data_IF_928867487552
#
_entry.id   IF_928867487552
#
_cell.length_a   1.000
_cell.length_b   1.000
_cell.length_c   1.000
_cell.angle_alpha   90.00
_cell.angle_beta   90.00
_cell.angle_gamma   90.00
#
_symmetry.space_group_name_H-M   'P 1'
#
loop_
_entity.id
_entity.type
_entity.pdbx_description
1 polymer ?
#
# COMPACT_ATOMS: atom_id res chain seq x y z
N UNK A 1 18.34 14.55 -1.63
CA UNK A 1 17.65 13.33 -0.65
C UNK A 1 18.40 13.64 0.83
N UNK A 2 16.98 13.20 1.83
CA UNK A 2 17.39 13.48 2.93
C UNK A 2 18.43 12.40 3.53
N UNK A 3 19.89 12.64 4.50
CA UNK A 3 20.58 11.75 4.73
C UNK A 3 20.12 10.07 5.99
N UNK A 4 19.15 10.91 6.86
CA UNK A 4 18.31 9.39 7.20
C UNK A 4 17.49 8.74 6.72
N UNK A 5 17.03 8.92 5.09
CA UNK A 5 15.96 8.27 4.43
C UNK A 5 17.45 7.75 3.80
N UNK A 6 18.65 8.04 3.20
CA UNK A 6 19.50 7.56 2.33
C UNK A 6 20.26 6.46 3.42
N UNK A 7 20.34 6.45 5.01
CA UNK A 7 21.01 6.01 6.07
C UNK A 7 19.80 4.39 5.72
N UNK A 8 18.24 4.96 5.85
CA UNK A 8 17.75 3.57 6.28
C UNK A 8 17.80 2.80 4.57
N UNK A 9 17.85 3.52 3.77
CA UNK A 9 17.79 2.42 2.31
C UNK A 9 18.77 1.66 2.12
N UNK A 10 20.56 2.39 2.66
CA UNK A 10 21.33 1.47 2.81
C UNK A 10 21.27 0.36 3.91
N UNK A 11 20.65 0.57 5.00
CA UNK A 11 20.96 -0.37 5.78
C UNK A 11 19.83 -1.68 5.31
N UNK A 12 18.51 -1.55 5.22
CA UNK A 12 17.48 -2.33 4.35
C UNK A 12 18.22 -2.71 3.26
N UNK A 13 18.59 -2.07 2.30
CA UNK A 13 19.23 -3.28 0.94
C UNK A 13 20.10 -4.15 1.35
N UNK A 14 20.72 -3.91 2.01
CA UNK A 14 22.40 -4.25 2.29
C UNK A 14 21.58 -5.44 3.15
N UNK A 15 20.81 -5.57 4.18
CA UNK A 15 20.07 -6.97 5.14
C UNK A 15 19.16 -7.66 4.26
N UNK A 16 18.95 -7.06 3.29
CA UNK A 16 18.44 -7.72 2.32
C UNK A 16 19.14 -8.70 1.49
N UNK A 17 20.38 -8.67 1.13
CA UNK A 17 21.35 -8.52 0.09
C UNK A 17 22.09 -9.77 1.05
N UNK A 18 21.90 -9.69 2.41
CA UNK A 18 23.24 -10.48 3.08
C UNK A 18 22.90 -11.75 3.74
N UNK A 19 21.26 -12.43 4.26
CA UNK A 19 21.20 -13.76 3.84
C UNK A 19 21.63 -14.99 3.03
N UNK A 20 22.38 -14.30 1.99
CA UNK A 20 22.68 -15.48 0.91
C UNK A 20 24.29 -15.39 1.31
N UNK A 21 24.91 -14.57 1.82
CA UNK A 21 26.17 -14.79 2.04
C UNK A 21 26.58 -14.25 3.76
N UNK A 22 26.52 -15.05 4.57
CA UNK A 22 27.17 -14.50 5.96
C UNK A 22 28.62 -14.57 6.65
N UNK A 23 29.44 -14.96 5.20
CA UNK A 23 30.73 -14.80 5.35
C UNK A 23 31.57 -13.18 4.76
N UNK A 24 30.50 -12.76 4.59
CA UNK A 24 30.76 -11.30 3.55
C UNK A 24 29.82 -10.23 3.98
N UNK A 25 29.83 -8.75 4.14
CA UNK A 25 29.13 -7.71 4.60
C UNK A 25 28.68 -7.09 3.49
N UNK A 26 27.59 -7.22 2.80
CA UNK A 26 27.17 -6.08 1.97
C UNK A 26 27.58 -4.87 1.33
N UNK A 27 28.43 -4.05 0.42
CA UNK A 27 28.75 -3.17 0.35
C UNK A 27 27.33 -2.18 1.03
N UNK A 28 26.52 -1.99 0.85
CA UNK A 28 25.30 -1.51 0.95
C UNK A 28 25.33 -1.34 2.94
N UNK A 29 25.34 -2.59 3.38
CA UNK A 29 25.50 -2.94 4.58
C UNK A 29 26.12 -2.21 5.35
N UNK A 30 27.50 -2.29 4.93
CA UNK A 30 28.86 -1.39 5.32
C UNK A 30 28.68 0.15 5.10
N UNK A 31 28.34 0.62 4.02
CA UNK A 31 27.95 2.28 3.92
C UNK A 31 26.81 3.01 4.95
N UNK A 32 25.38 1.55 5.34
CA UNK A 32 23.99 2.13 5.73
C UNK A 32 24.44 2.04 7.30
N UNK A 33 25.52 1.23 7.47
CA UNK A 33 26.02 1.47 9.10
C UNK A 33 27.50 2.82 9.60
N UNK A 34 28.20 2.88 8.43
CA UNK A 34 28.83 4.06 8.63
C UNK A 34 28.00 5.82 8.57
N UNK A 35 26.59 5.87 7.76
CA UNK A 35 25.85 6.65 8.17
C UNK A 35 24.79 6.50 9.01
N UNK A 36 24.91 5.43 10.17
CA UNK A 36 23.88 5.22 11.22
C UNK A 36 24.83 5.69 12.14
N UNK A 37 25.97 5.47 12.11
CA UNK A 37 27.28 5.65 13.21
C UNK A 37 27.19 7.24 13.16
N UNK A 38 27.24 8.11 12.07
CA UNK A 38 26.99 9.91 11.59
C UNK A 38 26.43 10.45 12.36
N UNK A 39 25.04 9.47 12.10
CA UNK A 39 23.73 10.35 12.71
C UNK A 39 23.85 10.00 13.94
N UNK A 40 23.77 8.53 14.66
CA UNK A 40 23.95 8.33 16.05
C UNK A 40 24.56 9.05 16.84
N UNK A 41 25.96 9.53 15.83
CA UNK A 41 27.05 10.52 17.02
C UNK A 41 26.15 11.64 16.84
N UNK A 42 25.39 12.56 16.11
CA UNK A 42 24.98 13.80 15.79
C UNK A 42 23.57 13.83 16.75
N UNK A 43 23.48 12.86 16.84
CA UNK A 43 21.92 12.52 17.55
C UNK A 43 22.20 12.26 19.48
N UNK A 44 23.51 12.29 19.54
CA UNK A 44 23.76 11.89 21.28
C UNK A 44 23.61 10.30 21.32
N UNK A 45 22.98 9.01 20.47
CA UNK A 45 22.94 8.44 20.60
C UNK A 45 23.59 7.55 20.70
N UNK A 46 23.77 5.82 20.74
CA UNK A 46 24.33 5.10 21.39
C UNK A 46 25.40 4.74 19.72
N UNK A 47 26.49 4.64 19.60
CA UNK A 47 27.12 4.32 18.50
C UNK A 47 27.57 3.22 18.61
N UNK A 48 27.10 2.11 17.29
CA UNK A 48 27.48 0.69 17.66
C UNK A 48 29.04 0.78 16.89
N UNK A 49 30.12 -0.45 18.14
CA UNK A 49 31.25 -0.47 17.79
C UNK A 49 31.78 -1.39 16.35
N UNK A 50 30.77 -2.04 16.48
CA UNK A 50 30.53 -3.17 15.40
C UNK A 50 28.98 -3.75 14.99
N UNK A 51 28.93 -4.50 13.41
CA UNK A 51 28.00 -5.04 12.93
C UNK A 51 27.07 -5.63 13.79
N UNK A 52 27.45 -6.27 15.17
CA UNK A 52 26.83 -7.44 15.49
C UNK A 52 26.14 -6.57 16.78
N UNK A 53 26.29 -4.82 17.11
CA UNK A 53 25.96 -4.28 18.09
C UNK A 53 24.83 -3.40 17.12
N UNK A 54 25.06 -3.47 15.95
CA UNK A 54 24.15 -2.51 15.12
C UNK A 54 23.04 -3.50 14.67
N UNK A 55 23.39 -4.33 14.39
CA UNK A 55 21.86 -5.42 14.68
C UNK A 55 20.84 -5.61 15.70
N UNK A 56 21.78 -5.75 16.65
CA UNK A 56 20.87 -5.63 18.25
C UNK A 56 20.14 -4.36 18.13
N UNK A 57 20.82 -3.15 17.88
CA UNK A 57 19.87 -1.74 17.62
C UNK A 57 19.21 -1.96 16.88
N UNK A 58 18.66 -2.46 15.78
CA UNK A 58 18.09 -2.34 14.46
C UNK A 58 16.85 -3.70 14.53
N UNK A 59 16.89 -4.50 16.02
CA UNK A 59 16.00 -5.50 16.05
C UNK A 59 15.11 -4.48 17.23
N UNK A 60 15.06 -3.14 17.67
CA UNK A 60 14.79 -2.64 18.47
C UNK A 60 13.24 -1.31 17.24
N UNK A 61 12.45 -1.07 18.78
CA UNK A 61 11.93 0.08 18.12
C UNK A 61 12.83 1.23 17.67
N UNK A 62 12.16 2.09 16.45
CA UNK A 62 13.40 3.11 15.51
C UNK A 62 13.31 4.09 16.76
N UNK A 63 12.14 4.46 17.50
CA UNK A 63 12.25 5.22 18.66
C UNK A 63 13.20 4.95 19.57
N UNK A 64 13.62 3.62 19.51
CA UNK A 64 14.57 3.54 21.09
C UNK A 64 16.19 3.76 20.62
N UNK A 65 16.23 3.68 19.27
CA UNK A 65 17.52 4.06 18.14
C UNK A 65 18.45 5.43 18.95
N UNK A 66 17.70 6.38 19.30
CA UNK A 66 17.92 7.71 19.44
C UNK A 66 18.23 8.93 18.64
N UNK A 67 17.78 8.39 17.47
CA UNK A 67 18.50 9.07 15.96
C UNK A 67 17.52 10.08 15.70
N UNK A 68 17.87 11.58 15.88
CA UNK A 68 16.87 12.32 15.72
C UNK A 68 15.96 12.89 14.67
N UNK A 69 14.79 13.48 14.53
CA UNK A 69 13.99 13.26 13.12
C UNK A 69 13.83 12.09 12.68
N UNK A 70 14.36 10.56 13.15
CA UNK A 70 14.12 9.39 12.20
C UNK A 70 12.58 9.41 12.07
N UNK A 71 11.87 9.35 12.97
CA UNK A 71 10.30 9.37 13.11
C UNK A 71 9.42 10.01 12.39
N UNK A 72 10.43 10.39 11.45
CA UNK A 72 9.91 11.46 10.29
C UNK A 72 9.43 10.92 8.89
N UNK A 73 10.27 9.81 8.91
CA UNK A 73 10.78 8.71 7.36
C UNK A 73 10.27 7.70 7.83
N UNK A 74 10.20 6.89 9.27
CA UNK A 74 10.30 5.43 9.51
C UNK A 74 9.42 4.94 10.92
N UNK A 75 8.38 4.41 10.94
CA UNK A 75 7.61 4.11 12.33
C UNK A 75 8.40 3.59 13.56
N UNK A 76 8.05 4.61 14.56
CA UNK A 76 8.90 4.61 15.71
C UNK A 76 9.15 3.50 16.45
N UNK A 77 7.76 2.21 16.92
CA UNK A 77 7.26 1.74 16.87
C UNK A 77 7.91 0.27 16.04
N UNK A 78 8.54 0.16 14.49
CA UNK A 78 8.48 -0.48 14.29
C UNK A 78 10.29 -0.69 14.24
N UNK A 79 10.94 -1.98 13.83
CA UNK A 79 12.77 -2.27 13.93
C UNK A 79 12.92 -2.53 12.59
N UNK A 80 13.89 -2.86 12.17
CA UNK A 80 14.26 -3.09 10.84
C UNK A 80 14.38 -4.53 10.45
N UNK A 81 14.97 -5.57 11.56
CA UNK A 81 15.15 -6.60 11.65
C UNK A 81 14.20 -7.15 12.52
N UNK A 82 13.90 -8.58 11.65
CA UNK A 82 12.56 -9.49 12.51
C UNK A 82 13.95 -10.21 13.69
N UNK A 83 12.64 -11.22 13.95
CA UNK A 83 13.45 -11.43 15.45
C UNK A 83 14.58 -13.19 14.84
N UNK A 84 14.39 -13.21 14.09
CA UNK A 84 15.23 -14.29 14.13
C UNK A 84 16.24 -13.79 12.77
N UNK A 85 16.21 -13.62 11.41
CA UNK A 85 16.65 -13.66 10.23
C UNK A 85 15.35 -12.81 9.42
N UNK A 86 16.11 -11.52 8.31
CA UNK A 86 14.79 -10.90 7.64
C UNK A 86 14.54 -9.58 8.11
N UNK A 87 14.20 -8.33 7.09
CA UNK A 87 14.15 -7.48 7.45
C UNK A 87 12.37 -7.26 7.68
N UNK A 88 12.15 -6.18 8.31
CA UNK A 88 10.72 -6.30 8.92
C UNK A 88 9.75 -5.91 7.44
N UNK A 89 7.61 -6.14 7.63
CA UNK A 89 7.34 -5.82 6.86
C UNK A 89 7.49 -3.68 6.57
N UNK A 90 7.40 -3.68 7.34
CA UNK A 90 7.81 -1.61 7.52
C UNK A 90 9.23 -1.32 6.34
N UNK A 91 10.23 -2.14 6.72
CA UNK A 91 11.34 -1.56 5.74
C UNK A 91 11.14 -2.29 4.64
N UNK A 92 10.47 -3.13 4.17
CA UNK A 92 9.91 -3.55 2.96
C UNK A 92 9.36 -1.53 2.24
N UNK A 93 8.11 -1.66 3.12
CA UNK A 93 7.28 -0.58 2.59
C UNK A 93 8.02 0.97 2.80
N UNK A 94 9.05 0.89 3.45
CA UNK A 94 10.13 2.19 3.51
C UNK A 94 10.77 2.09 2.11
N UNK A 95 11.51 0.71 1.19
CA UNK A 95 12.25 0.72 0.56
C UNK A 95 11.51 1.11 -0.63
N UNK A 96 10.15 0.30 -0.57
CA UNK A 96 9.58 0.56 -2.17
C UNK A 96 8.87 2.17 -1.96
N UNK A 97 8.46 2.82 -0.70
CA UNK A 97 8.39 4.29 -1.13
C UNK A 97 9.42 4.77 -1.54
N UNK A 98 10.85 4.36 -0.72
CA UNK A 98 11.40 5.32 -1.19
C UNK A 98 12.86 5.48 -2.65
N UNK A 99 12.61 4.00 -3.13
CA UNK A 99 13.07 3.92 -4.34
C UNK A 99 11.93 4.64 -5.19
N UNK A 100 10.82 5.06 -5.09
CA UNK A 100 9.48 5.53 -5.96
C UNK A 100 8.48 4.00 -6.23
N UNK A 101 7.18 4.66 -6.08
CA UNK A 101 6.02 3.50 -6.17
C UNK A 101 6.51 3.16 -7.56
N UNK A 102 6.94 4.22 -8.57
CA UNK A 102 7.46 3.83 -9.92
C UNK A 102 8.28 2.48 -10.65
N UNK A 103 9.10 2.46 -9.41
CA UNK A 103 10.03 1.50 -10.17
C UNK A 103 9.67 0.11 -9.75
N UNK A 104 9.67 -0.88 -11.31
CA UNK A 104 8.90 -1.94 -11.80
C UNK A 104 7.62 -2.14 -11.35
N UNK A 105 7.41 -1.93 -10.12
CA UNK A 105 6.10 -2.85 -9.59
C UNK A 105 4.92 -2.12 -9.93
N UNK A 106 4.67 -0.81 -9.94
CA UNK A 106 3.90 -0.22 -10.12
C UNK A 106 2.97 0.17 -11.77
N UNK A 107 4.66 0.49 -12.22
CA UNK A 107 4.57 0.54 -13.60
C UNK A 107 3.31 -0.62 -14.79
N UNK A 108 2.87 -1.49 -14.43
CA UNK A 108 1.61 -1.55 -15.02
C UNK A 108 0.32 -0.75 -15.26
N UNK A 109 0.16 -0.44 -13.87
CA UNK A 109 -0.76 0.04 -13.32
C UNK A 109 -1.09 1.69 -14.13
N UNK A 110 0.21 2.49 -13.64
CA UNK A 110 0.66 3.63 -14.37
C UNK A 110 0.32 3.69 -15.77
N UNK A 111 0.88 2.41 -16.56
CA UNK A 111 0.88 2.63 -18.11
C UNK A 111 -0.44 2.71 -18.17
N UNK A 112 -1.33 1.84 -17.67
CA UNK A 112 -2.95 1.48 -18.11
C UNK A 112 -3.58 3.09 -17.67
N UNK A 113 -3.23 3.96 -16.56
CA UNK A 113 -3.51 5.36 -16.62
C UNK A 113 -2.96 6.08 -17.30
N UNK A 114 -1.83 6.04 -17.32
CA UNK A 114 -1.60 7.04 -18.70
C UNK A 114 -2.45 6.72 -20.06
N UNK A 115 -2.38 5.51 -20.30
CA UNK A 115 -2.92 5.19 -21.51
C UNK A 115 -4.40 5.62 -21.39
N UNK A 116 -5.00 5.22 -20.36
CA UNK A 116 -6.63 5.66 -20.24
C UNK A 116 -6.75 7.62 -19.97
N UNK A 117 -6.08 8.16 -19.58
CA UNK A 117 -5.92 9.68 -19.06
C UNK A 117 -5.38 10.55 -20.60
N UNK A 118 -4.47 9.70 -21.70
CA UNK A 118 -5.20 10.49 -22.96
C UNK A 118 -6.27 11.13 -23.74
N UNK A 119 -6.52 12.10 -23.57
CA UNK A 119 -7.62 12.82 -23.25
C UNK A 119 -8.01 12.72 -24.98
N UNK A 120 -7.50 12.32 -25.96
CA UNK A 120 -8.20 11.51 -27.16
C UNK A 120 -8.97 10.24 -27.39
N UNK A 121 -8.63 9.67 -25.68
CA UNK A 121 -9.21 8.56 -25.93
C UNK A 121 -10.74 8.13 -24.87
N UNK A 122 -11.03 8.72 -24.37
CA UNK A 122 -12.33 8.91 -23.72
C UNK A 122 -12.75 7.56 -22.80
N UNK A 123 -11.48 6.83 -22.23
CA UNK A 123 -11.34 5.43 -21.55
C UNK A 123 -12.23 5.30 -19.80
N UNK A 124 -12.57 6.29 -19.50
CA UNK A 124 -13.41 6.09 -17.92
C UNK A 124 -14.25 4.82 -17.85
N UNK A 125 -14.70 4.56 -18.77
CA UNK A 125 -15.93 3.33 -18.39
C UNK A 125 -14.55 2.16 -18.36
N UNK A 126 -13.55 1.77 -19.30
CA UNK A 126 -13.00 0.44 -19.43
C UNK A 126 -11.67 0.60 -18.16
N UNK A 127 -11.45 1.99 -17.71
CA UNK A 127 -10.21 2.36 -16.80
C UNK A 127 -10.80 2.01 -15.52
N UNK A 128 -12.19 1.90 -15.36
CA UNK A 128 -13.53 1.64 -14.16
C UNK A 128 -13.34 0.37 -13.73
N UNK A 129 -13.73 -0.08 -15.23
CA UNK A 129 -13.70 -1.72 -15.45
C UNK A 129 -12.42 -2.41 -14.96
N UNK A 130 -11.57 -2.05 -15.19
CA UNK A 130 -10.12 -2.97 -14.87
C UNK A 130 -9.70 -2.65 -13.84
N UNK A 131 -9.93 -1.21 -12.74
CA UNK A 131 -9.51 -0.74 -11.69
C UNK A 131 -9.96 -1.84 -10.85
N UNK A 132 -11.80 -1.97 -11.15
CA UNK A 132 -12.11 -2.76 -10.13
C UNK A 132 -12.29 -4.51 -10.24
N UNK A 133 -11.94 -4.90 -11.62
CA UNK A 133 -11.18 -6.25 -11.77
C UNK A 133 -10.50 -6.82 -10.76
N UNK A 134 -9.31 -6.23 -11.03
CA UNK A 134 -7.70 -5.96 -10.04
C UNK A 134 -7.95 -6.01 -8.77
N UNK A 135 -9.03 -5.09 -8.54
CA UNK A 135 -9.49 -4.77 -6.50
C UNK A 135 -10.56 -6.13 -6.43
N UNK A 136 -10.94 -6.71 -6.78
CA UNK A 136 -11.74 -8.14 -6.20
C UNK A 136 -10.60 -9.16 -5.60
N UNK A 137 -10.82 -9.85 -4.93
CA UNK A 137 -9.75 -10.86 -4.04
C UNK A 137 -9.67 -12.30 -4.86
N UNK A 138 -11.21 -12.00 -5.54
CA UNK A 138 -11.37 -13.32 -6.20
C UNK A 138 -10.91 -13.38 -7.69
N UNK A 139 -10.37 -12.39 -7.85
CA UNK A 139 -9.62 -12.48 -9.36
C UNK A 139 -7.93 -11.97 -8.78
N UNK A 140 -7.50 -12.22 -8.08
CA UNK A 140 -5.79 -11.87 -7.25
C UNK A 140 -5.50 -13.06 -7.79
N UNK A 141 -5.85 -14.33 -8.15
CA UNK A 141 -5.74 -15.46 -8.97
C UNK A 141 -6.47 -15.98 -9.36
N UNK A 142 -6.40 -16.60 -10.68
CA UNK A 142 -7.17 -16.95 -12.26
C UNK A 142 -6.99 -17.59 -13.00
N UNK A 143 -7.30 -18.61 -13.48
CA UNK A 143 -6.90 -20.04 -14.57
C UNK A 143 -6.71 -18.72 -15.85
N UNK A 144 -6.04 -19.17 -16.78
CA UNK A 144 -5.70 -18.80 -17.95
C UNK A 144 -6.80 -18.63 -19.07
N UNK A 145 -8.03 -19.18 -18.70
CA UNK A 145 -9.30 -18.98 -19.51
C UNK A 145 -10.02 -17.60 -18.86
N UNK A 146 -10.03 -17.58 -17.24
CA UNK A 146 -10.55 -16.59 -16.74
C UNK A 146 -9.59 -15.43 -17.54
N UNK A 147 -8.75 -14.92 -16.85
CA UNK A 147 -7.92 -13.87 -17.41
C UNK A 147 -8.20 -13.54 -18.96
N UNK A 148 -7.95 -14.79 -20.10
CA UNK A 148 -8.23 -14.21 -21.70
C UNK A 148 -9.98 -13.92 -21.45
N UNK A 149 -10.74 -14.45 -20.90
CA UNK A 149 -12.16 -13.66 -20.90
C UNK A 149 -12.13 -12.50 -20.14
N UNK A 150 -11.77 -12.60 -19.22
CA UNK A 150 -11.70 -10.91 -18.94
C UNK A 150 -10.70 -9.59 -20.14
N UNK A 151 -9.68 -9.96 -20.51
CA UNK A 151 -8.88 -9.40 -21.42
C UNK A 151 -9.56 -9.13 -22.55
N UNK A 152 -10.01 -9.85 -23.33
CA UNK A 152 -11.35 -10.29 -24.12
C UNK A 152 -12.23 -9.36 -24.17
N UNK A 153 -13.09 -9.05 -22.77
CA UNK A 153 -13.85 -7.73 -22.94
C UNK A 153 -13.72 -6.42 -22.74
N UNK A 154 -12.57 -6.02 -23.02
CA UNK A 154 -11.87 -4.79 -23.37
C UNK A 154 -11.70 -4.45 -24.33
N UNK A 155 -12.50 -3.34 -25.17
CA UNK A 155 -12.47 -3.08 -26.43
C UNK A 155 -11.25 -3.15 -26.74
N UNK A 156 -10.33 -2.35 -26.21
CA UNK A 156 -9.14 -1.64 -26.84
C UNK A 156 -7.73 -2.81 -26.36
N UNK A 157 -7.28 -3.15 -27.82
CA UNK A 157 -6.20 -3.92 -27.61
C UNK A 157 -5.06 -3.71 -26.98
N UNK A 158 -4.76 -2.43 -26.87
CA UNK A 158 -3.04 -2.14 -26.23
C UNK A 158 -3.94 -2.67 -24.37
N UNK A 159 -4.80 -2.06 -23.98
CA UNK A 159 -5.43 -2.05 -22.69
C UNK A 159 -5.45 -3.74 -22.35
N UNK A 160 -6.18 -4.36 -22.99
CA UNK A 160 -6.16 -5.90 -23.06
C UNK A 160 -4.81 -6.01 -22.74
N UNK A 161 -3.57 -6.04 -23.50
CA UNK A 161 -2.52 -6.29 -23.46
C UNK A 161 -1.18 -5.94 -21.86
N UNK A 162 -1.90 -4.54 -21.82
CA UNK A 162 -1.43 -4.06 -20.56
C UNK A 162 -2.20 -4.87 -19.21
N UNK A 163 -3.46 -5.04 -19.29
CA UNK A 163 -4.06 -5.97 -18.01
C UNK A 163 -3.64 -7.57 -18.21
N UNK A 164 -2.97 -7.96 -18.82
CA UNK A 164 -2.04 -9.19 -18.91
C UNK A 164 -0.83 -9.46 -18.32
N UNK A 165 -0.34 -8.05 -18.29
CA UNK A 165 0.64 -7.94 -17.83
C UNK A 165 0.68 -7.40 -16.08
N UNK A 166 -0.35 -7.35 -15.92
CA UNK A 166 -0.53 -7.44 -14.58
C UNK A 166 -1.12 -8.43 -13.48
N UNK A 167 -0.61 -10.05 -14.30
CA UNK A 167 0.00 -11.15 -13.91
C UNK A 167 0.80 -11.79 -13.99
N UNK A 168 1.57 -12.37 -13.28
CA UNK A 168 2.39 -13.46 -13.58
C UNK A 168 1.77 -15.13 -13.47
N UNK A 169 2.42 -16.03 -14.43
CA UNK A 169 2.19 -17.22 -14.26
C UNK A 169 2.81 -17.90 -13.18
N UNK A 170 2.19 -18.45 -12.53
CA UNK A 170 2.76 -19.53 -11.22
C UNK A 170 3.23 -20.54 -12.03
N UNK A 171 4.52 -20.74 -11.81
CA UNK A 171 5.37 -21.44 -12.28
C UNK A 171 5.50 -22.49 -11.51
N UNK A 172 5.48 -22.60 -10.14
CA UNK A 172 5.75 -23.94 -9.33
C UNK A 172 4.21 -24.60 -8.77
N UNK A 173 4.36 -25.89 -8.61
CA UNK A 173 2.82 -26.64 -8.36
C UNK A 173 1.88 -25.40 -7.19
N UNK A 174 0.84 -25.44 -7.86
CA UNK A 174 -0.23 -24.48 -7.14
C UNK A 174 -0.48 -25.20 -6.01
N UNK A 175 -0.26 -26.12 -5.55
CA UNK A 175 -0.16 -27.00 -4.22
C UNK A 175 0.67 -26.53 -3.08
N UNK A 176 1.80 -26.25 -3.56
CA UNK A 176 2.64 -25.27 -2.25
C UNK A 176 2.30 -23.89 -1.78
N UNK A 177 0.82 -23.33 -2.39
CA UNK A 177 0.40 -22.34 -2.10
C UNK A 177 -0.71 -22.44 -1.49
N UNK A 178 -1.56 -21.61 -0.78
CA UNK A 178 -2.71 -21.58 0.03
C UNK A 178 -3.33 -20.25 -0.49
N UNK A 179 -4.41 -20.00 -0.28
CA UNK A 179 -5.46 -18.97 -0.61
C UNK A 179 -5.73 -18.09 0.57
N UNK A 180 -4.67 -16.67 0.11
CA UNK A 180 -5.21 -15.81 1.80
C UNK A 180 -6.68 -15.53 1.87
N UNK A 181 -7.10 -15.58 2.83
CA UNK A 181 -8.59 -15.59 3.34
C UNK A 181 -8.77 -13.70 3.43
N UNK A 182 -8.52 -13.51 3.65
CA UNK A 182 -8.14 -11.63 3.42
C UNK A 182 -8.40 -11.05 1.69
N UNK A 183 -7.28 -11.22 1.00
CA UNK A 183 -7.28 -10.87 -0.42
C UNK A 183 -6.91 -12.05 -1.37
N UNK A 184 -7.25 -13.28 -1.10
CA UNK A 184 -7.38 -14.00 -2.11
C UNK A 184 -5.86 -14.31 -2.93
N UNK A 185 -4.60 -13.61 -2.82
CA UNK A 185 -3.63 -13.89 -3.44
C UNK A 185 -3.20 -15.44 -2.82
N UNK A 186 -1.65 -15.06 -3.45
CA UNK A 186 -1.12 -17.01 -2.79
C UNK A 186 -0.56 -16.60 -1.40
N UNK A 187 -0.65 -16.83 -0.66
CA UNK A 187 0.50 -17.21 0.73
C UNK A 187 1.64 -18.28 -0.05
N UNK A 188 2.53 -17.80 0.89
CA UNK A 188 3.94 -18.73 0.87
C UNK A 188 4.50 -18.88 2.10
N UNK A 189 4.64 -20.51 2.37
CA UNK A 189 5.50 -20.63 3.95
C UNK A 189 6.87 -20.53 3.74
N UNK A 190 7.03 -19.42 5.12
CA UNK A 190 8.65 -18.86 5.45
C UNK A 190 8.63 -18.51 7.13
N UNK A 191 9.59 -18.72 7.06
CA UNK A 191 9.46 -18.63 8.48
C UNK A 191 9.19 -19.41 9.63
N UNK A 192 8.70 -20.60 9.71
CA UNK A 192 7.58 -21.01 10.20
C UNK A 192 6.08 -20.99 10.12
N UNK A 193 6.17 -19.30 9.35
CA UNK A 193 4.60 -19.43 9.34
C UNK A 193 3.98 -18.76 7.76
N UNK A 194 3.11 -19.18 7.50
CA UNK A 194 2.20 -18.39 6.12
C UNK A 194 2.20 -16.83 6.15
N UNK A 195 2.96 -16.73 5.09
CA UNK A 195 2.87 -14.82 4.40
C UNK A 195 2.50 -14.40 3.15
N UNK A 196 1.28 -13.34 3.17
CA UNK A 196 1.24 -13.02 1.98
C UNK A 196 2.16 -11.94 1.56
N UNK A 197 1.73 -11.55 0.41
CA UNK A 197 2.96 -10.16 0.50
C UNK A 197 3.33 -9.25 1.13
N UNK A 198 2.40 -8.49 1.40
CA UNK A 198 2.17 -7.40 2.77
C UNK A 198 1.91 -8.04 3.69
N UNK A 199 2.86 -8.76 4.41
CA UNK A 199 2.71 -9.18 5.71
C UNK A 199 2.44 -8.44 6.72
N UNK A 200 1.39 -8.53 7.79
CA UNK A 200 0.75 -7.75 8.81
C UNK A 200 -0.51 -7.42 8.32
N UNK A 201 -0.64 -6.66 7.37
CA UNK A 201 -2.26 -6.21 7.42
C UNK A 201 -3.37 -7.27 6.99
N UNK A 202 -3.05 -8.48 5.83
CA UNK A 202 -3.55 -9.48 5.80
C UNK A 202 -4.09 -10.44 7.16
N UNK A 203 -2.68 -10.31 7.97
CA UNK A 203 -2.50 -11.52 8.56
C UNK A 203 -3.23 -11.02 9.95
N UNK A 204 -3.83 -9.99 10.37
CA UNK A 204 -3.83 -8.93 11.14
C UNK A 204 -5.75 -8.58 11.08
N UNK A 205 -6.43 -8.72 9.63
CA UNK A 205 -7.53 -8.96 9.58
C UNK A 205 -8.38 -10.17 8.81
N UNK A 206 -7.58 -11.36 8.82
CA UNK A 206 -8.04 -12.85 8.69
C UNK A 206 -7.47 -13.87 9.65
N UNK A 207 -8.05 -14.90 9.84
CA UNK A 207 -7.75 -16.08 10.35
C UNK A 207 -6.60 -17.03 9.23
N UNK A 208 -5.49 -16.52 9.98
CA UNK A 208 -4.15 -17.50 8.91
C UNK A 208 -3.99 -19.33 9.43
N UNK A 209 -5.16 -19.51 10.55
CA UNK A 209 -5.25 -20.58 10.18
C UNK A 209 -5.97 -21.62 9.37
N UNK A 210 -6.80 -21.22 9.14
CA UNK A 210 -7.93 -21.59 8.22
C UNK A 210 -7.59 -20.82 6.39
N UNK A 211 -6.87 -21.52 5.71
CA UNK A 211 -6.99 -21.11 4.72
C UNK A 211 -7.64 -22.47 3.30
N UNK A 212 -8.24 -21.74 2.31
CA UNK A 212 -8.53 -22.46 1.26
C UNK A 212 -7.34 -22.99 0.43
N UNK A 213 -7.58 -24.01 -0.29
CA UNK A 213 -6.64 -24.58 -1.18
C UNK A 213 -6.89 -24.30 -2.46
N UNK A 214 -5.95 -23.89 -3.77
CA UNK A 214 -6.30 -23.21 -4.64
C UNK A 214 -7.05 -24.70 -5.65
N UNK A 215 -7.93 -24.57 -6.32
CA UNK A 215 -8.82 -25.58 -6.90
C UNK A 215 -8.84 -25.20 -8.76
N UNK A 216 -7.14 -25.63 -9.33
CA UNK A 216 -7.42 -25.19 -10.69
C UNK A 216 -7.38 -26.10 -11.27
N UNK A 217 -7.33 -27.27 -10.67
CA UNK A 217 -6.73 -28.64 -11.62
C UNK A 217 -5.29 -28.69 -12.34
N UNK A 218 -5.10 -29.12 -13.69
CA UNK A 218 -4.01 -29.22 -14.54
C UNK A 218 -3.91 -27.66 -15.21
N UNK A 219 -5.17 -26.99 -15.17
CA UNK A 219 -5.09 -25.68 -15.93
C UNK A 219 -4.21 -24.57 -15.36
N UNK A 220 -3.52 -23.80 -16.13
CA UNK A 220 -2.28 -22.46 -16.38
C UNK A 220 -3.00 -21.87 -15.30
N UNK A 221 -1.89 -21.65 -14.33
CA UNK A 221 -2.78 -20.44 -13.38
C UNK A 221 -2.06 -19.29 -13.23
N UNK A 222 -2.78 -18.25 -13.23
CA UNK A 222 -2.04 -16.53 -13.16
C UNK A 222 -2.01 -16.27 -11.57
N UNK A 223 -1.30 -15.60 -11.09
CA UNK A 223 -1.57 -14.76 -9.84
C UNK A 223 -0.78 -13.04 -10.36
N UNK A 224 -1.70 -12.40 -9.42
CA UNK A 224 -1.47 -10.72 -9.74
C UNK A 224 0.33 -10.44 -9.55
N UNK A 225 0.72 -9.97 -10.28
CA UNK A 225 2.09 -9.41 -9.79
C UNK A 225 2.07 -8.74 -8.44
N UNK A 226 3.68 -8.85 -7.50
CA UNK A 226 3.44 -8.54 -6.17
C UNK A 226 3.09 -6.68 -5.89
N UNK A 227 3.61 -6.40 -6.73
CA UNK A 227 3.06 -4.47 -6.89
C UNK A 227 1.37 -4.16 -6.64
N UNK A 228 1.15 -4.78 -8.16
CA UNK A 228 -0.50 -4.72 -8.26
C UNK A 228 -1.05 -5.29 -7.19
N UNK A 229 -0.91 -6.42 -6.41
CA UNK A 229 -1.67 -7.12 -5.28
C UNK A 229 -1.49 -6.15 -4.06
N UNK A 230 -0.56 -5.36 -3.84
CA UNK A 230 -0.17 -4.11 -2.92
C UNK A 230 -0.81 -3.08 -3.35
N UNK A 231 -0.78 -2.44 -4.46
CA UNK A 231 -0.93 -1.10 -4.47
C UNK A 231 -2.28 -1.04 -5.07
N UNK A 232 -2.81 -2.19 -6.19
CA UNK A 232 -4.16 -1.64 -6.41
C UNK A 232 -4.90 -3.14 -5.87
N UNK A 233 -4.87 -3.78 -5.36
CA UNK A 233 -5.70 -4.87 -5.00
C UNK A 233 -6.05 -4.62 -3.49
N UNK A 234 -5.03 -4.42 -2.62
CA UNK A 234 -5.03 -4.12 -0.78
C UNK A 234 -5.88 -3.29 -0.83
N UNK A 235 -6.00 -1.95 -1.32
CA UNK A 235 -6.87 -0.18 -0.93
C UNK A 235 -7.48 -0.80 -1.88
N UNK A 236 -7.93 -1.06 -3.10
CA UNK A 236 -8.99 -1.81 -3.59
C UNK A 236 -10.52 -2.20 -2.91
N UNK A 237 -9.69 -3.36 -1.91
CA UNK A 237 -10.53 -4.01 -1.07
C UNK A 237 -11.26 -2.80 -0.32
N UNK A 238 -11.16 -2.01 0.47
CA UNK A 238 -11.58 -0.73 0.74
C UNK A 238 -12.39 -0.27 0.14
N UNK A 239 -11.85 0.74 -1.07
CA UNK A 239 -12.48 1.09 -1.80
C UNK A 239 -14.04 0.55 -2.13
N UNK A 240 -13.97 -0.81 -2.25
CA UNK A 240 -14.74 -1.70 -3.40
C UNK A 240 -15.97 -1.74 -1.77
N UNK A 241 -15.68 -1.75 -0.73
CA UNK A 241 -16.62 -2.29 0.89
C UNK A 241 -17.11 -1.40 1.01
N UNK A 242 -16.68 0.17 1.21
CA UNK A 242 -17.20 1.41 1.01
C UNK A 242 -18.20 1.30 0.16
N UNK A 243 -17.77 1.64 -1.06
CA UNK A 243 -19.13 1.77 -2.33
C UNK A 243 -19.94 0.84 -2.12
N UNK A 244 -19.62 -0.61 -2.14
CA UNK A 244 -21.41 -1.16 -1.58
C UNK A 244 -22.03 -0.79 -0.66
N UNK A 245 -21.22 -0.50 0.45
CA UNK A 245 -22.24 -0.39 1.86
C UNK A 245 -22.89 1.16 1.38
N UNK A 246 -21.70 1.78 1.10
CA UNK A 246 -23.09 3.71 0.50
C UNK A 246 -23.76 3.16 -0.51
N UNK A 247 -23.63 2.58 -1.55
CA UNK A 247 -25.10 1.87 -2.24
C UNK A 247 -26.15 1.09 -1.58
N UNK A 248 -26.10 -0.11 -1.13
CA UNK A 248 -26.92 -0.38 -0.21
C UNK A 248 -27.85 0.55 0.80
N UNK A 249 -26.91 1.49 1.27
CA UNK A 249 -27.76 2.73 1.96
C UNK A 249 -28.47 3.95 0.75
N UNK A 250 -28.46 3.38 -0.38
CA UNK A 250 -29.55 4.54 -1.27
C UNK A 250 -28.28 5.72 -1.97
N UNK A 251 -27.23 5.70 -1.38
CA UNK A 251 -26.78 6.87 -2.66
C UNK A 251 -26.00 6.54 -3.47
N UNK A 252 -25.75 7.70 -4.55
CA UNK A 252 -25.64 7.06 -5.60
C UNK A 252 -23.65 6.84 -5.87
N UNK A 253 -23.08 6.30 -6.33
CA UNK A 253 -21.69 6.11 -6.35
C UNK A 253 -21.37 5.92 -7.48
N UNK A 254 -20.13 6.55 -7.85
CA UNK A 254 -19.37 6.54 -8.66
C UNK A 254 -18.05 6.15 -8.31
N UNK A 255 -17.24 4.93 -9.27
CA UNK A 255 -15.67 4.46 -8.50
C UNK A 255 -14.91 4.85 -9.99
N UNK A 256 -13.95 5.53 -8.90
CA UNK A 256 -12.50 5.83 -9.74
C UNK A 256 -12.81 7.45 -10.85
N UNK A 257 -14.16 8.56 -10.53
CA UNK A 257 -14.07 9.21 -11.02
C UNK A 257 -12.71 10.49 -11.54
N UNK A 258 -12.49 10.95 -13.29
CA UNK A 258 -12.18 11.67 -13.49
C UNK A 258 -10.51 10.72 -13.84
N UNK A 259 -10.35 9.41 -14.18
CA UNK A 259 -9.74 8.14 -14.55
C UNK A 259 -8.71 8.47 -13.02
N UNK A 260 -9.53 8.01 -11.81
CA UNK A 260 -8.56 7.74 -10.92
C UNK A 260 -7.93 9.42 -9.92
N UNK A 261 -8.93 10.11 -10.61
CA UNK A 261 -8.12 11.47 -9.69
C UNK A 261 -8.71 10.98 -7.86
N UNK A 262 -9.91 10.70 -8.02
CA UNK A 262 -10.48 10.46 -6.63
C UNK A 262 -10.94 8.49 -6.78
N UNK A 263 -10.93 8.11 -5.50
CA UNK A 263 -11.60 6.88 -5.34
C UNK A 263 -12.51 6.33 -5.33
N UNK A 264 -13.86 7.27 -5.25
CA UNK A 264 -14.74 7.34 -5.12
C UNK A 264 -16.09 8.97 -5.07
N UNK A 265 -16.77 8.67 -6.11
CA UNK A 265 -17.64 9.97 -5.81
C UNK A 265 -19.06 9.78 -5.59
N UNK A 266 -19.58 10.67 -4.37
CA UNK A 266 -20.54 10.09 -3.67
C UNK A 266 -21.83 11.28 -3.80
N UNK A 267 -22.94 11.12 -4.34
CA UNK A 267 -24.33 12.00 -4.42
C UNK A 267 -25.93 11.18 -3.81
N UNK A 268 -26.29 12.06 -3.52
CA UNK A 268 -27.78 12.15 -2.73
C UNK A 268 -28.96 12.27 -3.88
N UNK A 269 -30.08 11.52 -3.90
CA UNK A 269 -30.99 11.74 -4.63
C UNK A 269 -30.67 12.48 -6.41
N UNK A 270 -29.46 11.60 -6.92
CA UNK A 270 -29.36 12.70 -8.42
C UNK A 270 -28.84 14.43 -8.25
N UNK A 271 -28.84 14.58 -6.97
CA UNK A 271 -28.27 16.37 -6.46
C UNK A 271 -27.04 16.52 -7.70
N UNK A 272 -26.81 17.52 -8.27
CA UNK A 272 -25.84 18.15 -8.81
C UNK A 272 -24.00 17.89 -7.87
N UNK A 273 -24.15 18.26 -6.66
CA UNK A 273 -23.54 17.89 -5.42
C UNK A 273 -23.05 16.89 -5.00
N UNK A 274 -21.64 16.52 -5.70
CA UNK A 274 -21.21 15.45 -5.24
C UNK A 274 -19.73 15.70 -3.86
N UNK A 275 -19.86 14.60 -3.27
CA UNK A 275 -18.81 14.39 -2.54
C UNK A 275 -17.84 13.55 -2.95
N UNK A 276 -16.25 14.03 -2.76
CA UNK A 276 -15.19 12.50 -3.47
C UNK A 276 -14.45 11.95 -1.84
N UNK A 277 -14.52 11.19 -2.42
CA UNK A 277 -13.39 10.03 -1.33
C UNK A 277 -12.10 9.47 -1.80
N UNK A 278 -10.94 10.28 -1.16
CA UNK A 278 -9.64 9.56 -0.97
C UNK A 278 -9.37 8.61 -0.10
N UNK A 279 -9.43 6.96 -0.39
CA UNK A 279 -9.02 6.19 0.93
C UNK A 279 -7.37 5.49 1.17
N UNK A 280 -7.01 5.75 2.08
CA UNK A 280 -5.56 5.80 2.00
C UNK A 280 -5.23 4.95 4.04
N UNK A 281 -5.20 4.16 3.46
CA UNK A 281 -4.83 2.55 4.12
C UNK A 281 -3.09 3.06 4.65
N UNK A 282 -2.62 3.63 5.16
CA UNK A 282 -1.19 3.66 5.75
C UNK A 282 -1.32 2.99 7.04
N UNK A 283 -0.31 2.42 7.19
CA UNK A 283 0.33 1.84 8.58
C UNK A 283 0.09 2.84 10.08
N UNK A 284 0.48 3.63 9.40
CA UNK A 284 1.06 4.75 10.77
C UNK A 284 0.67 5.90 10.55
N UNK A 285 -0.50 6.32 11.57
CA UNK A 285 -1.13 8.02 10.99
C UNK A 285 0.05 9.46 10.83
N UNK A 286 1.64 9.42 11.43
CA UNK A 286 2.51 10.31 11.09
C UNK A 286 3.21 10.15 9.79
N UNK A 287 3.24 8.80 9.29
CA UNK A 287 3.29 8.56 7.51
C UNK A 287 2.28 9.37 6.44
N UNK A 288 1.36 9.03 7.47
CA UNK A 288 0.36 9.36 6.41
C UNK A 288 0.06 11.45 6.65
N UNK A 289 0.63 12.00 7.27
CA UNK A 289 0.30 13.03 8.14
C UNK A 289 1.72 13.49 7.29
N UNK A 290 3.12 12.77 6.89
CA UNK A 290 3.84 13.64 6.43
C UNK A 290 3.97 13.26 4.83
N UNK A 291 3.25 12.15 4.31
CA UNK A 291 3.02 12.15 2.89
C UNK A 291 2.19 13.36 2.74
N UNK A 292 1.11 14.11 3.14
CA UNK A 292 0.54 15.42 3.00
C UNK A 292 1.59 16.30 3.12
N UNK A 293 2.40 16.78 3.74
CA UNK A 293 2.85 17.96 4.32
C UNK A 293 4.52 18.02 3.51
N UNK A 294 4.57 17.00 2.49
CA UNK A 294 5.83 17.11 1.65
C UNK A 294 5.13 17.34 0.27
N UNK A 295 3.93 17.59 0.27
CA UNK A 295 3.09 17.61 -1.29
C UNK A 295 3.31 19.13 -1.65
N UNK A 296 3.45 19.51 -2.55
CA UNK A 296 3.37 20.75 -3.81
C UNK A 296 1.98 21.04 -3.22
N UNK A 297 1.60 22.44 -3.39
CA UNK A 297 0.53 22.95 -2.99
C UNK A 297 -0.33 22.96 -3.88
N UNK A 298 -0.21 22.97 -5.48
CA UNK A 298 -1.14 22.34 -6.71
C UNK A 298 -1.25 21.13 -6.73
N UNK A 299 -0.47 20.02 -5.72
CA UNK A 299 -0.91 18.35 -5.26
C UNK A 299 -1.75 18.50 -3.86
N UNK A 300 -2.30 19.48 -3.23
CA UNK A 300 -3.33 19.20 -2.12
C UNK A 300 -4.60 20.24 -2.45
N UNK A 301 -3.62 21.16 -4.00
CA UNK A 301 -5.69 21.74 -3.89
C UNK A 301 -6.64 21.03 -4.52
N UNK A 302 -6.21 19.93 -5.11
CA UNK A 302 -6.90 18.81 -5.44
C UNK A 302 -8.24 18.60 -4.25
N UNK A 303 -7.77 18.76 -3.36
CA UNK A 303 -8.31 18.01 -1.75
C UNK A 303 -9.66 18.94 -1.41
N UNK A 304 -9.24 20.30 -2.03
CA UNK A 304 -10.84 21.04 -1.58
C UNK A 304 -11.87 21.66 -0.41
N UNK A 305 -12.97 21.49 -1.11
CA UNK A 305 -14.05 21.21 -0.33
C UNK A 305 -14.78 20.45 0.18
N UNK A 306 -14.76 19.39 -0.90
CA UNK A 306 -15.93 18.18 -1.05
C UNK A 306 -15.19 17.22 -1.11
N UNK A 307 -14.06 17.13 -1.00
CA UNK A 307 -12.97 15.88 -0.75
C UNK A 307 -12.29 15.87 0.62
N UNK A 308 -13.01 14.61 0.94
CA UNK A 308 -12.75 13.96 1.94
C UNK A 308 -11.37 12.68 1.81
N UNK A 309 -10.33 12.64 2.96
CA UNK A 309 -9.46 11.30 3.47
C UNK A 309 -9.76 10.39 4.16
N UNK A 310 -10.52 9.52 3.98
CA UNK A 310 -10.85 8.40 4.56
C UNK A 310 -10.32 7.45 4.74
N UNK A 311 -10.17 7.12 6.18
CA UNK A 311 -9.05 5.95 6.61
C UNK A 311 -9.72 4.52 7.02
N UNK A 312 -9.96 3.14 6.42
CA UNK A 312 -10.29 1.93 6.81
C UNK A 312 -10.68 1.99 8.31
N UNK A 313 -11.53 1.55 8.76
CA UNK A 313 -11.97 1.76 10.67
C UNK A 313 -11.19 0.57 10.95
N UNK A 314 -10.42 -0.08 10.05
CA UNK A 314 -9.96 -1.35 11.08
C UNK A 314 -8.08 -0.64 11.51
N UNK A 315 -7.85 0.59 11.01
CA UNK A 315 -6.92 1.39 11.17
C UNK A 315 -6.64 1.70 12.71
N UNK A 316 -7.77 2.12 12.92
CA UNK A 316 -8.09 2.63 14.20
C UNK A 316 -8.13 1.48 15.12
N UNK A 317 -8.89 0.39 14.76
CA UNK A 317 -9.15 -0.51 15.56
C UNK A 317 -7.62 -1.08 16.38
N UNK A 318 -6.64 -1.15 15.19
CA UNK A 318 -5.11 -1.67 15.42
C UNK A 318 -4.67 -0.59 16.04
N UNK A 319 -4.80 0.73 15.66
CA UNK A 319 -3.69 2.03 16.15
C UNK A 319 -4.67 2.97 16.85
N UNK A 320 -5.21 3.05 17.79
CA UNK A 320 -6.23 4.03 18.26
C UNK A 320 -5.74 5.49 18.04
N UNK A 321 -7.26 6.17 17.97
CA UNK A 321 -7.19 7.56 17.77
C UNK A 321 -6.14 8.37 16.21
N UNK A 322 -6.35 6.92 15.43
CA UNK A 322 -6.12 7.46 14.04
C UNK A 322 -5.59 8.11 13.54
N UNK A 323 -7.63 8.82 13.11
CA UNK A 323 -7.60 9.99 12.49
C UNK A 323 -7.09 11.59 13.11
N UNK A 324 -7.71 11.36 14.65
CA UNK A 324 -6.88 12.80 15.16
C UNK A 324 -5.63 12.86 15.45
N UNK A 325 -4.60 11.61 15.72
CA UNK A 325 -3.11 11.71 15.28
C UNK A 325 -3.04 12.02 14.18
N UNK A 326 -3.45 11.78 13.33
CA UNK A 326 -3.23 12.19 11.59
C UNK A 326 -3.10 13.47 11.32
N UNK A 327 -4.86 14.16 11.71
CA UNK A 327 -4.96 15.44 11.95
C UNK A 327 -4.13 16.32 12.27
N UNK A 328 -3.60 16.10 13.69
CA UNK A 328 -2.67 16.89 14.37
C UNK A 328 -1.24 16.96 13.99
N UNK A 329 -1.23 16.31 13.19
CA UNK A 329 0.82 15.63 12.52
C UNK A 329 0.79 16.71 11.09
N UNK A 330 -0.31 17.07 11.10
CA UNK A 330 -0.58 17.88 9.30
C UNK A 330 0.31 19.44 9.76
N UNK A 331 0.84 19.85 8.92
CA UNK A 331 1.40 21.27 9.10
C UNK A 331 0.18 22.16 8.77
N UNK A 332 0.24 23.48 9.30
CA UNK A 332 -1.59 24.27 9.68
C UNK A 332 -1.94 24.50 7.94
N UNK A 333 -0.79 24.79 7.10
CA UNK A 333 -1.25 25.04 5.98
C UNK A 333 -1.83 23.79 4.76
N UNK A 334 -1.09 22.68 5.21
CA UNK A 334 -2.11 20.92 4.83
C UNK A 334 -3.58 21.16 5.64
N UNK A 335 -3.33 21.36 6.83
CA UNK A 335 -5.08 21.26 7.51
C UNK A 335 -5.63 21.79 7.00
N UNK A 336 -5.51 22.82 6.80
CA UNK A 336 -6.60 23.87 5.78
C UNK A 336 -7.03 22.98 4.78
N UNK A 337 -6.57 22.35 4.14
CA UNK A 337 -7.28 21.60 2.74
C UNK A 337 -7.51 20.02 3.14
N UNK A 338 -6.84 19.14 3.50
CA UNK A 338 -7.15 17.98 3.78
C UNK A 338 -7.68 17.62 5.15
N UNK A 339 -8.99 16.94 4.80
CA UNK A 339 -9.80 16.75 5.38
C UNK A 339 -10.07 15.12 5.95
N UNK A 340 -9.26 14.95 6.62
CA UNK A 340 -9.15 13.23 7.35
C UNK A 340 -10.36 12.89 7.78
N UNK A 341 -11.44 11.68 7.73
CA UNK A 341 -12.38 11.30 8.67
C UNK A 341 -12.24 9.74 8.04
N UNK A 342 -12.38 9.18 9.47
CA UNK A 342 -12.87 7.63 9.80
C UNK A 342 -14.03 6.74 8.16
N UNK A 343 -13.86 5.65 8.10
CA UNK A 343 -14.46 4.89 7.63
C UNK A 343 -16.00 5.06 8.04
N UNK A 344 -15.79 4.78 9.62
CA UNK A 344 -17.14 4.60 10.21
C UNK A 344 -17.84 6.07 10.61
N UNK A 345 -17.51 7.21 10.24
CA UNK A 345 -17.62 8.21 10.50
C UNK A 345 -18.25 8.80 8.52
N UNK A 346 -18.30 8.35 7.60
CA UNK A 346 -18.89 8.88 6.47
C UNK A 346 -20.54 9.01 6.23
N UNK A 347 -21.04 8.06 6.88
CA UNK A 347 -22.81 8.33 6.90
C UNK A 347 -22.74 9.43 7.49
N UNK A 348 -22.27 9.72 8.86
CA UNK A 348 -22.26 10.99 9.57
C UNK A 348 -22.47 12.19 8.56
N UNK A 349 -21.06 12.37 8.11
CA UNK A 349 -20.38 13.36 7.43
C UNK A 349 -20.99 13.57 5.91
N UNK A 350 -21.68 12.42 5.33
CA UNK A 350 -22.65 12.66 4.13
C UNK A 350 -23.58 13.31 4.13
N UNK A 351 -24.28 12.82 5.82
CA UNK A 351 -25.78 13.53 5.97
C UNK A 351 -25.54 15.59 6.08
N UNK A 352 -24.66 15.43 6.61
CA UNK A 352 -23.81 17.02 6.84
C UNK A 352 -23.83 17.76 5.76
N UNK A 353 -23.17 17.40 4.43
CA UNK A 353 -22.58 17.87 3.09
C UNK A 353 -23.80 17.63 2.30
N UNK A 354 -24.73 16.51 2.27
CA UNK A 354 -25.34 16.33 1.00
C UNK A 354 -26.56 16.46 1.30
N UNK A 355 -27.30 16.79 2.86
CA UNK A 355 -28.13 17.17 3.07
C UNK A 355 -28.18 18.56 4.23
#
# INVERSE_FOLDING_TARGET
MNRLQDMLYYLITGLKKWPNNYTEIPTELHRGMLMFIQEAGSSGAEIPMDLHRLLHILHKPSFEWGIHGLIEYYPGESSLIEEFIGITPDAEDFINTYISPDEAQQKNMLAILQFCRDENRNLQAEYTQIRTFLSMPQNAVLSALQLAQFAESIRDRELSVLVRQCYEEVTLQMDNYRKCPHCGWTLTYKHDRWRCNKENICHSLADFEKFDLFNYKDERVFRLLPGIQRYVLLPGISEMKIAEWLKQKGYGVELYPHIDEYDLAISHNNSESKMFLDVKDFKDPRMLANFFNQKSSSYLEKYGQQVYVVIPKYRNDLYPSYGMRASTLLKEDTRKLIKIIMENELEKTLKEVLW
#
